data_IF_764551869836
#
_entry.id   IF_764551869836
#
_cell.length_a   1.000
_cell.length_b   1.000
_cell.length_c   1.000
_cell.angle_alpha   90.00
_cell.angle_beta   90.00
_cell.angle_gamma   90.00
#
_symmetry.space_group_name_H-M   'P 1'
#
loop_
_entity.id
_entity.type
_entity.pdbx_description
1 polymer ?
#
# COMPACT_ATOMS: atom_id res chain seq x y z
N UNK A 1 -21.05 -1.40 -34.46
CA UNK A 1 -21.30 -0.33 -35.25
C UNK A 1 -20.83 1.07 -35.19
N UNK A 2 -19.61 1.75 -35.47
CA UNK A 2 -19.08 3.42 -35.81
C UNK A 2 -19.98 3.91 -34.93
N UNK A 3 -19.38 5.56 -34.82
CA UNK A 3 -18.17 6.34 -34.50
C UNK A 3 -18.33 6.52 -33.05
N UNK A 4 -17.39 6.87 -31.81
CA UNK A 4 -16.82 8.31 -31.11
C UNK A 4 -15.57 7.35 -30.93
N UNK A 5 -14.40 8.08 -31.03
CA UNK A 5 -13.05 8.05 -30.90
C UNK A 5 -12.67 8.30 -29.97
N UNK A 6 -13.35 7.86 -28.39
CA UNK A 6 -12.38 8.16 -27.13
C UNK A 6 -13.89 7.37 -25.98
N UNK A 7 -13.15 5.71 -25.80
CA UNK A 7 -13.59 5.05 -25.01
C UNK A 7 -13.37 5.74 -23.83
N UNK A 8 -14.91 6.39 -23.30
CA UNK A 8 -15.00 6.56 -21.32
C UNK A 8 -15.46 5.40 -20.89
N UNK A 9 -14.96 4.11 -20.86
CA UNK A 9 -15.35 3.25 -20.00
C UNK A 9 -15.30 3.29 -18.01
N UNK A 10 -16.90 3.90 -18.28
CA UNK A 10 -17.42 3.96 -16.63
C UNK A 10 -17.43 2.50 -15.99
N UNK A 11 -16.36 1.84 -15.56
CA UNK A 11 -16.03 0.55 -14.62
C UNK A 11 -15.95 1.03 -12.81
N UNK A 12 -16.77 1.26 -12.20
CA UNK A 12 -16.58 1.17 -11.04
C UNK A 12 -18.10 0.40 -11.09
N UNK A 13 -18.46 -0.87 -10.16
CA UNK A 13 -19.44 -1.70 -10.34
C UNK A 13 -20.25 -1.06 -9.98
N UNK A 14 -21.96 -1.04 -10.57
CA UNK A 14 -23.38 0.05 -10.43
C UNK A 14 -23.40 0.24 -9.04
N UNK A 15 -23.70 -0.86 -8.21
CA UNK A 15 -24.10 -1.01 -6.81
C UNK A 15 -23.06 -0.52 -6.16
N UNK A 16 -21.79 -0.37 -6.67
CA UNK A 16 -20.70 0.16 -5.43
C UNK A 16 -20.96 1.69 -5.73
N UNK A 17 -21.01 2.49 -6.77
CA UNK A 17 -20.58 3.56 -7.47
C UNK A 17 -22.51 4.46 -6.81
N UNK A 18 -22.82 3.62 -7.09
CA UNK A 18 -24.74 4.29 -6.73
C UNK A 18 -25.01 4.62 -4.85
N UNK A 19 -24.01 3.52 -4.38
CA UNK A 19 -24.49 3.48 -2.89
C UNK A 19 -23.13 5.14 -2.08
N UNK A 20 -22.28 4.48 -3.01
CA UNK A 20 -21.19 5.90 -2.48
C UNK A 20 -21.21 7.04 -3.25
N UNK A 21 -22.00 7.24 -4.19
CA UNK A 21 -22.29 8.40 -4.64
C UNK A 21 -23.67 8.48 -4.12
N UNK A 22 -24.57 8.13 -3.92
CA UNK A 22 -25.71 8.09 -2.49
C UNK A 22 -25.15 8.88 -1.32
N UNK A 23 -24.03 8.01 -0.92
CA UNK A 23 -23.71 8.44 0.45
C UNK A 23 -22.73 9.45 0.47
N UNK A 24 -22.35 10.01 -0.56
CA UNK A 24 -21.54 11.01 -0.50
C UNK A 24 -22.65 12.38 -0.88
N UNK A 25 -23.21 11.98 -1.87
CA UNK A 25 -24.67 13.29 -2.42
C UNK A 25 -24.80 13.33 -1.14
N UNK A 26 -25.61 12.94 -0.31
CA UNK A 26 -26.12 13.11 1.13
C UNK A 26 -25.70 14.02 1.74
N UNK A 27 -24.10 13.20 2.27
CA UNK A 27 -23.02 13.96 2.96
C UNK A 27 -22.94 15.40 2.65
N UNK A 28 -22.59 15.70 1.39
CA UNK A 28 -22.18 16.54 0.66
C UNK A 28 -23.41 18.07 0.66
N UNK A 29 -24.68 17.06 0.72
CA UNK A 29 -25.94 18.09 0.36
C UNK A 29 -26.31 18.68 1.95
N UNK A 30 -26.00 17.56 2.66
CA UNK A 30 -26.48 18.46 4.50
C UNK A 30 -25.58 18.91 4.19
N UNK A 31 -24.17 19.26 4.03
CA UNK A 31 -23.50 20.06 3.92
C UNK A 31 -23.76 21.84 3.66
N UNK A 32 -24.37 21.75 2.50
CA UNK A 32 -24.97 22.90 1.71
C UNK A 32 -26.41 23.42 2.68
N UNK A 33 -26.97 22.33 2.83
CA UNK A 33 -28.00 22.84 3.45
C UNK A 33 -27.49 23.61 5.16
N UNK A 34 -27.26 23.17 6.14
CA UNK A 34 -26.65 23.34 7.37
C UNK A 34 -25.14 23.97 7.54
N UNK A 35 -24.76 24.76 7.42
CA UNK A 35 -23.38 25.21 7.22
C UNK A 35 -22.98 25.83 8.44
N UNK A 36 -23.41 25.88 9.38
CA UNK A 36 -23.32 25.73 11.22
C UNK A 36 -23.52 24.86 12.11
N UNK A 37 -23.92 23.42 11.57
CA UNK A 37 -24.06 22.52 12.31
C UNK A 37 -22.89 21.67 12.43
N UNK A 38 -22.50 21.87 13.68
CA UNK A 38 -20.80 21.39 13.64
C UNK A 38 -21.06 19.72 14.29
N UNK A 39 -21.70 19.48 15.21
CA UNK A 39 -22.21 17.97 15.87
C UNK A 39 -23.21 16.73 14.83
N UNK A 40 -23.87 17.25 13.37
CA UNK A 40 -24.04 16.89 12.73
C UNK A 40 -22.91 16.67 11.52
N UNK A 41 -21.74 16.96 11.56
CA UNK A 41 -20.23 16.94 11.17
C UNK A 41 -19.45 16.00 11.40
N UNK A 42 -19.78 15.80 12.79
CA UNK A 42 -19.03 14.44 13.51
C UNK A 42 -18.47 12.89 12.85
N UNK A 43 -19.61 12.68 11.68
CA UNK A 43 -19.84 12.18 10.70
C UNK A 43 -18.64 11.91 9.60
N UNK A 44 -17.98 13.07 9.18
CA UNK A 44 -17.48 13.65 8.18
C UNK A 44 -15.97 13.85 8.98
N UNK A 45 -14.79 13.57 7.79
CA UNK A 45 -13.32 13.98 9.01
C UNK A 45 -13.15 15.10 8.77
N UNK A 46 -13.08 15.97 9.91
CA UNK A 46 -12.93 17.74 9.68
C UNK A 46 -11.96 17.95 9.39
N UNK A 47 -11.20 17.23 7.98
CA UNK A 47 -10.23 17.59 7.42
C UNK A 47 -10.97 18.45 6.13
N UNK A 48 -11.87 17.36 5.72
CA UNK A 48 -12.74 18.08 4.23
C UNK A 48 -13.05 19.76 3.61
N UNK A 49 -13.54 20.03 5.33
CA UNK A 49 -13.80 21.61 4.81
C UNK A 49 -13.03 22.85 4.75
N UNK A 50 -11.78 22.11 5.33
CA UNK A 50 -10.97 22.97 5.00
C UNK A 50 -9.66 22.94 3.93
N UNK A 51 -10.09 22.25 2.45
CA UNK A 51 -9.20 22.18 1.47
C UNK A 51 -9.17 23.77 0.80
N UNK A 52 -10.31 24.70 1.11
CA UNK A 52 -9.79 26.39 0.73
C UNK A 52 -8.95 26.75 1.25
N UNK A 53 -8.56 26.03 2.69
CA UNK A 53 -7.51 27.00 3.03
C UNK A 53 -5.82 26.52 3.14
N UNK A 54 -5.38 25.72 2.48
CA UNK A 54 -3.99 25.16 2.56
C UNK A 54 -3.72 24.87 1.68
N UNK A 55 -2.94 25.70 0.61
CA UNK A 55 -2.09 25.94 0.11
C UNK A 55 -1.08 25.03 0.03
N UNK A 56 -0.35 24.63 1.52
CA UNK A 56 0.59 23.50 1.30
C UNK A 56 -0.03 22.23 1.09
N UNK A 57 -1.45 21.78 1.34
CA UNK A 57 -1.90 20.67 1.11
C UNK A 57 -1.51 20.58 -0.11
N UNK A 58 -2.12 21.03 -1.47
CA UNK A 58 -2.11 21.46 -2.99
C UNK A 58 -0.79 21.19 -3.28
N UNK A 59 0.11 22.22 -2.82
CA UNK A 59 0.95 22.29 -3.04
C UNK A 59 2.46 21.02 -3.05
N UNK A 60 1.76 20.57 -1.96
CA UNK A 60 2.40 19.01 -1.15
C UNK A 60 1.97 18.02 -1.97
N UNK A 61 0.76 17.46 -2.67
CA UNK A 61 0.26 17.11 -3.33
C UNK A 61 0.62 16.64 -4.46
N UNK A 62 0.90 18.24 -5.46
CA UNK A 62 1.60 18.85 -6.76
C UNK A 62 2.95 18.04 -6.63
N UNK A 63 4.13 18.00 -5.74
CA UNK A 63 5.48 17.99 -5.78
C UNK A 63 5.15 16.28 -5.70
N UNK A 64 4.67 15.36 -5.22
CA UNK A 64 4.53 14.26 -4.70
C UNK A 64 3.97 13.52 -5.60
N UNK A 65 3.89 13.74 -7.14
CA UNK A 65 3.01 13.04 -8.18
C UNK A 65 4.79 12.53 -8.73
N UNK A 66 5.08 11.47 -9.29
CA UNK A 66 6.42 10.54 -10.09
C UNK A 66 6.58 12.00 -11.18
N UNK A 67 8.15 11.84 -11.04
CA UNK A 67 8.59 12.83 -12.31
C UNK A 67 7.99 12.32 -13.79
N UNK A 68 7.63 10.74 -13.94
CA UNK A 68 6.87 10.02 -15.37
C UNK A 68 5.58 9.80 -15.24
N UNK A 69 5.17 10.76 -14.57
CA UNK A 69 3.49 10.53 -14.19
C UNK A 69 2.92 10.82 -15.34
N UNK A 70 2.38 9.93 -16.73
CA UNK A 70 1.71 10.23 -17.83
C UNK A 70 0.45 11.48 -17.39
N UNK A 71 0.46 11.99 -18.50
CA UNK A 71 -1.17 13.10 -18.57
C UNK A 71 -2.54 12.11 -18.68
N UNK A 72 -3.61 13.25 -18.33
CA UNK A 72 -4.62 12.79 -18.95
C UNK A 72 -5.26 13.24 -20.04
N UNK A 73 -6.42 12.48 -20.46
CA UNK A 73 -7.07 13.12 -21.67
C UNK A 73 -6.62 14.82 -22.14
N UNK A 74 -6.36 15.59 -21.40
CA UNK A 74 -6.32 16.86 -21.48
C UNK A 74 -4.47 17.35 -22.10
N UNK A 75 -3.77 16.09 -21.93
CA UNK A 75 -2.39 16.26 -22.32
C UNK A 75 -1.42 16.60 -21.12
N UNK A 76 -2.13 17.36 -19.92
CA UNK A 76 -1.52 18.58 -18.93
C UNK A 76 -0.47 17.09 -18.24
N UNK A 77 0.46 17.36 -18.20
CA UNK A 77 1.06 16.12 -17.06
C UNK A 77 1.11 16.90 -15.67
N UNK A 78 1.71 16.14 -14.47
CA UNK A 78 1.70 16.28 -13.53
C UNK A 78 3.46 17.37 -13.62
N UNK A 79 3.93 17.63 -14.36
CA UNK A 79 5.19 18.17 -14.16
C UNK A 79 4.50 19.79 -14.51
N UNK A 80 4.13 19.99 -15.67
CA UNK A 80 3.25 21.26 -15.92
C UNK A 80 2.86 21.81 -14.67
N UNK A 81 2.37 21.21 -13.44
CA UNK A 81 1.91 21.92 -12.52
C UNK A 81 2.90 22.32 -11.27
N UNK A 82 3.88 21.28 -11.79
CA UNK A 82 5.13 21.53 -10.72
C UNK A 82 5.87 22.64 -11.24
N UNK A 83 5.94 23.05 -13.01
CA UNK A 83 6.70 24.28 -12.97
C UNK A 83 5.66 25.47 -12.91
N UNK A 84 4.69 25.24 -12.93
CA UNK A 84 3.53 26.72 -12.55
C UNK A 84 4.01 26.78 -10.98
N UNK A 85 4.31 26.05 -10.47
CA UNK A 85 4.57 26.51 -8.93
C UNK A 85 5.94 27.04 -8.90
N UNK A 86 6.78 26.68 -9.67
CA UNK A 86 7.76 26.99 -9.44
C UNK A 86 8.48 28.28 -10.50
N UNK A 87 7.37 28.69 -11.06
CA UNK A 87 7.42 29.59 -12.08
C UNK A 87 8.27 30.91 -11.36
N UNK A 88 9.71 31.25 -11.99
CA UNK A 88 10.29 32.35 -11.74
C UNK A 88 9.92 33.86 -10.88
N UNK A 89 8.10 33.95 -11.48
CA UNK A 89 7.81 35.29 -11.28
C UNK A 89 6.70 34.73 -9.64
N UNK A 90 7.06 35.54 -9.03
CA UNK A 90 6.59 34.92 -7.40
C UNK A 90 5.00 35.80 -7.46
N UNK A 91 4.53 36.88 -8.27
CA UNK A 91 3.03 36.67 -8.12
C UNK A 91 2.32 35.73 -9.24
N UNK A 92 3.35 35.01 -10.46
CA UNK A 92 2.78 34.24 -11.84
C UNK A 92 2.54 32.87 -10.63
N UNK A 93 3.53 32.36 -9.57
CA UNK A 93 3.34 31.17 -9.25
C UNK A 93 2.35 31.25 -7.83
N UNK A 94 2.09 32.30 -7.06
CA UNK A 94 1.10 32.42 -6.25
C UNK A 94 -0.22 32.27 -6.70
N UNK A 95 -0.62 33.18 -8.01
CA UNK A 95 -1.84 32.78 -8.10
C UNK A 95 -2.16 31.86 -9.11
N UNK A 96 -1.01 30.92 -9.64
CA UNK A 96 -1.31 30.15 -10.52
C UNK A 96 -1.81 28.93 -9.05
N UNK A 97 -0.82 28.79 -8.00
CA UNK A 97 -1.16 27.87 -7.07
C UNK A 97 -2.55 28.03 -5.72
N UNK A 98 -3.12 29.57 -6.34
CA UNK A 98 -4.65 29.63 -5.64
C UNK A 98 -5.53 28.92 -6.45
N UNK A 99 -5.21 29.34 -7.76
CA UNK A 99 -6.60 28.99 -9.03
C UNK A 99 -6.53 27.20 -9.26
N UNK A 100 -5.37 27.08 -8.54
CA UNK A 100 -5.33 25.03 -8.76
C UNK A 100 -6.07 24.35 -7.79
N UNK A 101 -5.65 25.34 -6.32
CA UNK A 101 -6.35 25.08 -4.91
C UNK A 101 -7.85 25.39 -5.19
N UNK A 102 -8.51 26.44 -5.80
CA UNK A 102 -10.03 26.94 -6.21
C UNK A 102 -10.39 25.66 -6.75
N UNK A 103 -9.71 25.79 -7.89
CA UNK A 103 -10.24 24.15 -8.84
C UNK A 103 -9.95 22.74 -7.80
N UNK A 104 -9.40 22.40 -7.62
CA UNK A 104 -9.29 21.10 -6.79
C UNK A 104 -10.20 20.95 -5.49
N UNK A 105 -10.70 22.36 -5.15
CA UNK A 105 -11.48 22.39 -4.07
C UNK A 105 -13.14 22.02 -4.54
N UNK A 106 -13.11 23.08 -5.09
CA UNK A 106 -14.54 22.47 -6.12
C UNK A 106 -14.77 21.27 -6.61
N UNK A 107 -13.63 20.71 -7.47
CA UNK A 107 -13.63 18.98 -7.59
C UNK A 107 -13.54 18.22 -6.62
N UNK A 108 -13.14 18.11 -5.42
CA UNK A 108 -13.54 18.01 -4.17
C UNK A 108 -15.24 17.71 -3.69
N UNK A 109 -15.84 18.96 -3.44
CA UNK A 109 -17.22 19.26 -3.11
C UNK A 109 -18.28 18.88 -4.70
N UNK A 110 -17.76 18.04 -5.58
CA UNK A 110 -18.20 18.21 -6.56
C UNK A 110 -18.98 19.30 -7.60
N UNK A 111 -18.78 20.07 -7.04
CA UNK A 111 -19.44 21.81 -7.67
C UNK A 111 -19.02 22.06 -9.25
N UNK A 112 -18.97 20.95 -9.77
CA UNK A 112 -18.69 21.13 -11.20
C UNK A 112 -19.38 20.96 -12.22
N UNK A 113 -19.56 21.88 -13.02
CA UNK A 113 -20.79 21.73 -14.30
C UNK A 113 -20.29 20.46 -15.27
N UNK A 114 -21.84 19.97 -15.53
CA UNK A 114 -22.07 18.41 -15.35
C UNK A 114 -21.39 18.56 -17.54
N UNK A 115 -21.00 19.60 -18.27
CA UNK A 115 -20.51 20.25 -18.96
C UNK A 115 -19.00 19.75 -19.06
N UNK A 116 -18.25 20.22 -17.96
CA UNK A 116 -16.74 19.82 -17.57
C UNK A 116 -16.39 18.50 -17.31
N UNK A 117 -17.48 18.31 -16.11
CA UNK A 117 -17.17 17.09 -15.46
C UNK A 117 -16.89 15.54 -16.71
N UNK A 118 -17.15 15.78 -17.72
CA UNK A 118 -17.03 14.93 -18.24
C UNK A 118 -16.05 14.65 -18.86
N UNK A 119 -15.24 15.69 -19.32
CA UNK A 119 -13.71 15.93 -19.94
C UNK A 119 -12.79 15.56 -18.37
N UNK A 120 -13.16 16.59 -17.24
CA UNK A 120 -12.67 16.45 -15.90
C UNK A 120 -12.47 14.72 -15.56
N UNK A 121 -13.40 14.03 -15.40
CA UNK A 121 -13.74 12.54 -15.29
C UNK A 121 -13.16 11.94 -15.78
N UNK A 122 -12.59 12.23 -17.07
CA UNK A 122 -12.45 11.31 -18.13
C UNK A 122 -11.00 10.43 -17.91
N UNK A 123 -10.64 9.57 -18.62
CA UNK A 123 -9.18 9.14 -18.54
C UNK A 123 -8.70 8.70 -19.88
N UNK A 124 -7.18 8.59 -19.81
CA UNK A 124 -6.92 8.14 -21.32
C UNK A 124 -6.49 6.48 -20.90
N UNK A 125 -6.66 5.54 -21.80
CA UNK A 125 -6.64 4.25 -21.74
C UNK A 125 -5.12 3.38 -22.37
N UNK A 126 -4.63 3.24 -21.51
CA UNK A 126 -3.14 2.38 -22.30
C UNK A 126 -3.52 0.91 -21.84
N UNK A 127 -3.20 0.04 -22.56
CA UNK A 127 -2.89 -1.08 -22.88
C UNK A 127 -1.62 -1.46 -22.49
N UNK A 128 -1.46 -1.61 -20.90
CA UNK A 128 0.18 -2.56 -20.48
C UNK A 128 0.09 -4.92 -20.86
N UNK A 129 0.72 -5.03 -21.71
CA UNK A 129 0.68 -6.54 -21.30
C UNK A 129 1.59 -7.41 -19.80
N UNK A 130 0.94 -8.19 -19.89
CA UNK A 130 1.42 -8.89 -18.32
C UNK A 130 1.24 -10.31 -19.09
N UNK A 131 1.43 -11.23 -18.17
CA UNK A 131 2.37 -12.61 -18.62
C UNK A 131 0.94 -13.33 -18.51
N UNK A 132 -0.35 -12.76 -17.87
CA UNK A 132 -1.63 -13.46 -18.78
C UNK A 132 -2.27 -13.02 -19.91
N UNK A 133 -2.39 -12.06 -20.02
CA UNK A 133 -2.95 -11.38 -21.27
C UNK A 133 -2.57 -9.56 -21.12
N UNK A 134 -3.70 -8.73 -21.67
CA UNK A 134 -3.48 -7.14 -21.59
C UNK A 134 -4.25 -7.04 -20.17
N UNK A 135 -3.94 -6.12 -19.81
CA UNK A 135 -4.05 -5.30 -18.79
C UNK A 135 -4.07 -3.69 -19.03
N UNK A 136 -6.08 -2.86 -19.44
CA UNK A 136 -6.20 -2.03 -19.22
C UNK A 136 -5.76 -1.05 -18.35
N UNK A 137 -4.90 0.13 -18.54
CA UNK A 137 -4.50 1.29 -17.00
C UNK A 137 -5.39 1.97 -17.68
N UNK A 138 -6.17 3.27 -16.99
CA UNK A 138 -7.11 3.91 -17.00
C UNK A 138 -6.08 5.72 -16.34
N UNK A 139 -5.89 6.44 -17.14
CA UNK A 139 -4.99 7.58 -16.33
C UNK A 139 -5.83 8.58 -16.33
N UNK A 140 -6.39 8.87 -15.12
CA UNK A 140 -7.24 9.89 -15.19
C UNK A 140 -6.31 11.43 -15.42
N UNK A 141 -8.06 11.99 -15.16
CA UNK A 141 -6.86 14.15 -15.47
C UNK A 141 -6.25 14.31 -13.90
N UNK A 142 -4.82 14.92 -14.63
CA UNK A 142 -4.34 15.51 -13.45
C UNK A 142 -5.04 16.13 -12.44
N UNK A 143 -5.99 17.09 -12.75
CA UNK A 143 -6.86 17.51 -11.63
C UNK A 143 -7.52 16.41 -10.72
N UNK A 144 -7.92 15.70 -11.04
CA UNK A 144 -9.12 14.42 -10.52
C UNK A 144 -7.92 13.95 -9.50
N UNK A 145 -6.97 13.52 -10.47
CA UNK A 145 -5.96 12.89 -9.22
C UNK A 145 -5.56 13.67 -8.37
N UNK A 146 -5.42 14.91 -8.57
CA UNK A 146 -4.68 15.98 -7.89
C UNK A 146 -5.43 15.98 -6.40
N UNK A 147 -7.16 16.17 -6.84
CA UNK A 147 -8.19 16.73 -5.45
C UNK A 147 -8.06 14.75 -5.03
N UNK A 148 -8.29 13.95 -5.30
CA UNK A 148 -8.45 12.27 -5.10
C UNK A 148 -7.06 12.54 -3.89
N UNK A 149 -5.25 12.83 -4.17
CA UNK A 149 -4.30 12.74 -3.89
C UNK A 149 -4.14 14.21 -2.11
N UNK A 150 -4.87 14.61 -2.67
CA UNK A 150 -5.20 15.87 -1.58
C UNK A 150 -6.23 15.22 -0.05
N UNK A 151 -7.44 14.35 -0.54
CA UNK A 151 -8.26 14.29 -0.02
C UNK A 151 -7.89 13.10 0.63
N UNK A 152 -7.11 11.70 0.07
CA UNK A 152 -6.73 10.84 0.30
C UNK A 152 -5.20 11.28 1.77
N UNK A 153 -4.73 12.44 1.37
CA UNK A 153 -3.96 13.45 2.62
C UNK A 153 -4.14 13.33 3.75
N UNK A 154 -5.81 13.65 3.92
CA UNK A 154 -6.47 14.30 4.95
C UNK A 154 -6.72 13.11 5.67
N UNK A 155 -7.38 11.91 5.10
CA UNK A 155 -8.13 10.85 5.38
C UNK A 155 -7.09 9.42 6.11
N UNK A 156 -5.75 9.58 5.33
CA UNK A 156 -4.74 8.29 5.12
C UNK A 156 -4.22 8.19 6.90
N UNK A 157 -4.28 9.11 7.97
CA UNK A 157 -3.78 8.80 8.99
C UNK A 157 -4.88 8.24 9.50
N UNK A 158 -6.47 8.29 9.82
CA UNK A 158 -7.07 7.53 10.30
C UNK A 158 -7.39 6.34 9.59
N UNK A 159 -7.20 6.27 8.22
CA UNK A 159 -7.73 4.76 7.54
C UNK A 159 -6.30 3.84 8.12
N UNK A 160 -5.11 3.77 8.75
CA UNK A 160 -4.45 3.06 9.00
C UNK A 160 -5.08 2.32 10.43
N UNK A 161 -5.35 3.16 11.44
CA UNK A 161 -6.19 3.16 12.62
C UNK A 161 -7.21 2.51 12.84
N UNK A 162 -7.91 2.55 11.98
CA UNK A 162 -9.57 1.92 11.84
C UNK A 162 -9.28 0.28 11.11
N UNK A 163 -8.93 0.48 10.19
CA UNK A 163 -8.17 -0.80 9.26
C UNK A 163 -6.87 -1.94 9.74
N UNK A 164 -6.36 -1.64 10.25
CA UNK A 164 -5.03 -2.59 11.10
C UNK A 164 -5.79 -3.16 12.14
N UNK A 165 -5.32 -4.46 12.24
CA UNK A 165 -4.48 -5.10 11.33
C UNK A 165 -5.00 -5.99 10.19
N UNK A 166 -6.20 -5.76 9.60
CA UNK A 166 -6.48 -6.53 8.30
C UNK A 166 -5.93 -6.15 6.90
N UNK A 167 -6.47 -4.75 6.74
CA UNK A 167 -6.28 -4.22 5.63
C UNK A 167 -4.73 -4.19 5.31
N UNK A 168 -4.00 -5.02 4.39
CA UNK A 168 -2.61 -5.33 3.56
C UNK A 168 -2.52 -4.65 2.45
N UNK A 169 -3.07 -4.10 1.99
CA UNK A 169 -3.17 -2.94 0.74
C UNK A 169 -3.06 -1.05 0.90
N UNK A 170 -3.59 -1.51 0.09
CA UNK A 170 -4.06 0.40 -0.14
C UNK A 170 -4.19 1.27 1.58
N UNK A 171 -3.75 1.61 1.76
CA UNK A 171 -3.68 3.07 2.87
C UNK A 171 -2.77 2.56 4.01
N UNK A 172 -2.02 1.16 4.00
CA UNK A 172 -1.29 0.49 5.04
C UNK A 172 0.01 -0.04 4.63
N UNK A 173 1.12 1.21 5.37
CA UNK A 173 2.49 0.42 4.41
C UNK A 173 3.52 -0.43 4.99
N UNK A 174 4.13 -1.32 4.20
CA UNK A 174 4.91 -2.66 4.29
C UNK A 174 3.62 -3.64 4.84
N UNK A 175 2.79 -3.58 4.89
CA UNK A 175 2.07 -4.57 5.73
C UNK A 175 1.78 -5.66 4.62
N UNK A 176 1.09 -6.04 3.36
CA UNK A 176 2.13 -6.95 2.35
C UNK A 176 3.10 -8.02 2.68
N UNK A 177 4.29 -6.82 2.84
CA UNK A 177 5.62 -7.46 3.23
C UNK A 177 5.65 -8.14 4.49
N UNK A 178 4.85 -8.00 5.43
CA UNK A 178 4.51 -8.12 6.50
C UNK A 178 3.59 -9.30 6.71
N UNK A 179 2.87 -9.70 6.30
CA UNK A 179 2.30 -11.00 6.26
C UNK A 179 3.37 -12.13 5.71
N UNK A 180 3.69 -11.68 4.65
CA UNK A 180 4.69 -12.65 3.88
C UNK A 180 5.87 -13.00 4.90
N UNK A 181 6.61 -12.12 5.57
CA UNK A 181 7.26 -12.76 6.56
C UNK A 181 6.65 -13.26 7.59
N UNK A 182 5.44 -13.10 8.36
CA UNK A 182 4.89 -13.73 9.40
C UNK A 182 5.09 -15.25 8.63
N UNK A 183 4.45 -15.50 7.52
CA UNK A 183 4.32 -16.69 7.03
C UNK A 183 5.34 -17.62 7.14
N UNK A 184 6.65 -16.79 6.14
CA UNK A 184 7.87 -17.36 6.20
C UNK A 184 8.24 -17.83 7.47
N UNK A 185 7.84 -16.91 8.80
CA UNK A 185 8.34 -17.47 9.93
C UNK A 185 7.91 -19.00 10.70
N UNK A 186 6.45 -18.83 10.22
CA UNK A 186 5.13 -19.97 10.53
C UNK A 186 6.21 -21.40 10.13
N UNK A 187 6.97 -21.24 8.52
CA UNK A 187 7.13 -22.11 7.78
C UNK A 187 8.67 -23.07 8.48
N UNK A 188 9.50 -21.41 8.96
CA UNK A 188 10.62 -21.83 9.70
C UNK A 188 10.41 -22.72 10.91
N UNK A 189 9.41 -22.12 11.73
CA UNK A 189 9.24 -22.96 13.05
C UNK A 189 8.67 -23.85 12.81
N UNK A 190 7.86 -24.37 11.86
CA UNK A 190 7.36 -25.88 11.65
C UNK A 190 8.58 -27.00 10.98
N UNK A 191 9.77 -26.17 10.45
CA UNK A 191 10.86 -26.68 9.75
C UNK A 191 11.77 -27.86 11.37
N UNK A 192 12.15 -26.09 11.98
CA UNK A 192 12.79 -26.44 13.43
C UNK A 192 11.86 -27.73 14.25
N UNK A 193 11.01 -27.45 14.41
CA UNK A 193 9.71 -28.62 15.19
C UNK A 193 10.35 -29.99 14.42
N UNK A 194 10.18 -30.36 13.03
CA UNK A 194 10.25 -31.85 12.25
C UNK A 194 11.70 -31.64 12.93
N UNK A 195 13.10 -30.90 12.61
CA UNK A 195 14.23 -31.20 13.22
C UNK A 195 14.27 -31.60 14.32
N UNK A 196 13.81 -31.25 15.37
CA UNK A 196 13.70 -31.68 17.08
C UNK A 196 12.92 -33.00 16.92
N UNK A 197 11.88 -33.30 15.99
CA UNK A 197 11.72 -34.75 15.94
C UNK A 197 12.63 -35.91 15.52
N UNK A 198 13.44 -35.08 14.09
CA UNK A 198 14.50 -36.20 13.78
C UNK A 198 15.31 -36.35 14.83
N UNK A 199 15.81 -35.18 15.26
CA UNK A 199 17.10 -35.41 16.14
C UNK A 199 16.80 -36.39 17.57
N UNK A 200 15.46 -36.16 17.75
CA UNK A 200 15.33 -37.54 19.19
C UNK A 200 15.39 -38.61 18.39
N UNK A 201 14.90 -39.22 17.17
CA UNK A 201 15.18 -40.30 16.65
C UNK A 201 16.35 -40.77 16.52
N UNK A 202 17.14 -40.36 16.62
CA UNK A 202 19.17 -40.54 15.94
C UNK A 202 19.44 -40.89 17.68
N UNK A 203 18.98 -41.04 18.35
CA UNK A 203 19.31 -41.91 19.75
C UNK A 203 18.92 -43.05 19.29
N UNK A 204 18.18 -43.93 18.47
CA UNK A 204 17.76 -44.93 18.11
C UNK A 204 18.56 -45.52 17.61
N UNK A 205 20.01 -44.94 16.42
CA UNK A 205 20.66 -45.48 15.81
C UNK A 205 22.00 -45.94 16.52
N UNK A 206 22.52 -47.43 16.26
CA UNK A 206 23.41 -47.95 17.27
C UNK A 206 25.20 -47.61 17.24
N UNK A 207 25.17 -46.84 16.13
CA UNK A 207 26.53 -45.87 15.83
C UNK A 207 25.87 -44.59 15.72
N UNK A 208 27.19 -44.36 16.91
CA UNK A 208 27.55 -42.67 16.81
C UNK A 208 27.80 -42.07 15.87
N UNK A 209 28.97 -42.63 15.10
CA UNK A 209 29.27 -42.05 13.95
C UNK A 209 28.45 -41.91 13.11
N UNK A 210 27.37 -42.62 12.71
CA UNK A 210 26.32 -42.14 11.86
C UNK A 210 25.48 -41.39 12.21
N UNK A 211 25.38 -41.52 13.87
CA UNK A 211 24.63 -40.53 14.11
C UNK A 211 24.84 -38.74 14.00
N UNK A 212 26.60 -38.65 14.72
CA UNK A 212 26.80 -37.57 14.07
C UNK A 212 26.90 -37.12 12.06
N UNK A 213 28.08 -38.15 11.57
CA UNK A 213 27.07 -37.81 10.33
C UNK A 213 25.98 -37.56 10.00
N UNK A 214 25.27 -38.11 10.53
CA UNK A 214 23.22 -37.44 9.94
C UNK A 214 23.36 -36.41 10.65
N UNK A 215 23.61 -35.89 11.48
CA UNK A 215 23.50 -34.44 12.01
C UNK A 215 23.74 -33.19 11.04
N UNK A 216 25.51 -33.73 11.24
CA UNK A 216 26.25 -32.39 10.17
C UNK A 216 25.41 -32.51 9.32
N UNK A 217 25.15 -33.46 8.32
CA UNK A 217 25.42 -33.32 7.12
C UNK A 217 23.34 -33.61 6.23
N UNK A 218 22.66 -33.84 7.32
CA UNK A 218 21.43 -33.87 6.95
C UNK A 218 20.05 -33.55 7.94
N UNK A 219 20.48 -33.06 9.17
CA UNK A 219 19.84 -32.73 10.20
C UNK A 219 19.59 -31.11 10.61
N UNK A 220 20.89 -30.67 10.60
CA UNK A 220 21.83 -29.76 11.43
C UNK A 220 21.76 -28.37 11.00
N UNK A 221 22.15 -27.96 9.34
CA UNK A 221 22.48 -26.41 8.57
C UNK A 221 21.70 -26.22 7.58
N UNK A 222 21.85 -27.16 6.79
CA UNK A 222 20.94 -26.58 5.06
C UNK A 222 20.09 -26.31 5.12
N UNK A 223 19.16 -27.32 5.57
CA UNK A 223 17.90 -27.08 6.05
C UNK A 223 17.47 -25.49 6.32
N UNK A 224 17.79 -25.00 7.67
CA UNK A 224 17.34 -24.15 8.77
C UNK A 224 18.84 -22.96 7.47
N UNK A 225 19.63 -22.88 7.17
CA UNK A 225 20.33 -22.09 6.74
C UNK A 225 19.46 -21.58 5.27
N UNK A 226 18.98 -21.95 4.70
CA UNK A 226 18.02 -22.41 3.48
C UNK A 226 17.56 -20.91 3.41
N UNK A 227 16.88 -21.37 4.45
CA UNK A 227 15.21 -20.56 5.12
C UNK A 227 15.81 -19.18 6.06
N UNK A 228 16.70 -19.26 6.40
CA UNK A 228 17.66 -18.24 7.33
C UNK A 228 18.05 -17.31 6.38
N UNK A 229 18.44 -17.43 5.06
CA UNK A 229 19.13 -16.55 4.09
C UNK A 229 18.08 -15.87 3.27
N UNK A 230 16.56 -16.31 3.21
CA UNK A 230 15.55 -15.66 2.61
C UNK A 230 14.98 -14.80 3.74
N UNK A 231 15.40 -14.68 4.74
CA UNK A 231 14.70 -14.33 6.14
C UNK A 231 15.15 -12.69 6.42
N UNK A 232 14.66 -11.83 6.85
CA UNK A 232 14.72 -10.59 7.38
C UNK A 232 15.34 -10.82 8.72
N UNK A 233 17.23 -10.14 9.02
CA UNK A 233 17.35 -10.58 10.08
C UNK A 233 17.13 -10.12 11.62
N UNK A 234 15.89 -9.12 11.54
CA UNK A 234 15.37 -9.15 12.75
C UNK A 234 14.40 -9.64 13.30
N UNK A 235 14.00 -10.87 12.32
CA UNK A 235 12.86 -11.61 13.00
C UNK A 235 13.22 -13.41 13.70
N UNK A 236 14.58 -13.88 13.19
CA UNK A 236 14.97 -15.49 13.31
C UNK A 236 15.45 -15.03 14.92
N UNK A 237 15.55 -13.95 15.60
CA UNK A 237 16.88 -14.39 16.99
C UNK A 237 15.62 -15.53 17.95
N UNK A 238 14.77 -15.39 17.92
CA UNK A 238 14.63 -16.48 18.83
C UNK A 238 14.77 -17.76 18.47
N UNK A 239 14.25 -17.86 17.14
CA UNK A 239 14.35 -19.54 16.91
C UNK A 239 15.80 -19.69 16.32
N UNK A 240 16.72 -18.86 16.13
CA UNK A 240 17.89 -19.04 15.86
C UNK A 240 17.83 -19.72 17.24
N UNK A 241 18.16 -19.56 18.15
CA UNK A 241 18.51 -19.96 19.61
C UNK A 241 17.83 -20.91 20.05
N UNK A 242 16.97 -21.39 19.47
CA UNK A 242 16.03 -22.18 19.95
C UNK A 242 16.52 -23.60 18.72
N UNK A 243 17.11 -23.40 17.74
CA UNK A 243 17.58 -24.71 16.84
C UNK A 243 19.17 -24.68 17.36
N UNK A 244 20.23 -23.64 17.69
CA UNK A 244 21.47 -23.61 18.59
C UNK A 244 20.84 -24.78 19.71
N UNK A 245 20.23 -24.19 20.52
CA UNK A 245 20.04 -24.94 21.37
C UNK A 245 19.48 -26.37 21.64
N UNK A 246 18.98 -26.91 20.43
CA UNK A 246 18.45 -27.92 19.58
C UNK A 246 19.88 -29.20 19.16
N UNK A 247 20.97 -28.00 19.24
CA UNK A 247 22.07 -28.57 18.03
C UNK A 247 23.24 -29.07 18.95
N UNK A 248 23.16 -28.05 19.98
CA UNK A 248 24.41 -28.26 21.36
C UNK A 248 23.87 -29.31 22.02
N UNK A 249 22.13 -29.59 22.39
CA UNK A 249 22.08 -30.96 23.23
C UNK A 249 21.85 -32.46 22.28
N UNK A 250 21.83 -32.30 20.93
CA UNK A 250 21.99 -33.12 20.04
C UNK A 250 23.71 -33.55 20.35
N UNK A 251 24.58 -32.53 20.34
CA UNK A 251 25.90 -32.73 20.31
C UNK A 251 26.46 -33.34 21.49
N UNK A 252 25.43 -32.62 22.55
CA UNK A 252 26.36 -33.08 24.02
C UNK A 252 25.58 -34.57 23.84
N UNK A 253 24.68 -35.18 23.83
CA UNK A 253 23.90 -36.56 23.59
C UNK A 253 24.96 -37.24 22.85
N UNK A 254 25.39 -36.98 21.58
CA UNK A 254 26.48 -37.93 20.67
C UNK A 254 27.88 -38.04 21.80
N UNK A 255 27.97 -37.04 22.30
CA UNK A 255 30.03 -36.89 22.87
C UNK A 255 29.72 -37.49 24.24
N UNK A 256 28.75 -37.38 24.59
CA UNK A 256 28.77 -38.11 26.60
C UNK A 256 29.20 -36.45 27.47
N UNK A 257 29.05 -35.40 26.99
CA UNK A 257 29.50 -34.48 27.52
C UNK A 257 28.77 -32.82 27.36
N UNK A 258 28.61 -32.29 28.41
CA UNK A 258 27.85 -30.98 27.92
C UNK A 258 28.78 -29.95 27.53
N UNK A 259 28.31 -29.57 26.22
CA UNK A 259 28.61 -28.75 25.18
C UNK A 259 28.23 -26.83 25.62
N UNK A 260 28.59 -25.88 26.22
CA UNK A 260 28.13 -24.77 26.23
C UNK A 260 27.70 -24.39 25.24
N UNK A 261 26.23 -23.39 25.34
CA UNK A 261 25.41 -22.90 24.52
C UNK A 261 25.97 -21.73 23.47
#
# INVERSE_FOLDING_TARGET
ICRLLVATLYHVPKGVRDLWADILFFTLRSVVDCPDDLDAWSCLPNGIFLLPSKFRVVSKAVMSFSPDSAPGPTGLSPNHHKEGIHCPSPSTATNFLLRLTQLTTHLAFGLLLQAIALHLCGASLLASCRKSGLCPIAIGEVFRRLASKCLVSLVSPQIHSIFHPHQVGVGCPNEAESIIHSVKLLVVMERVGKIRSLVSLLSSLEDAQSEFALLQSCLSLLKFLCALRTSPPNVPLPVCLQFDFLVCHAFSDVIGGSIPP
#
